data_IF_725435230016
#
_entry.id   IF_725435230016
#
_cell.length_a   1.000
_cell.length_b   1.000
_cell.length_c   1.000
_cell.angle_alpha   90.00
_cell.angle_beta   90.00
_cell.angle_gamma   90.00
#
_symmetry.space_group_name_H-M   'P 1'
#
loop_
_entity.id
_entity.type
_entity.pdbx_description
1 polymer ?
#
# COMPACT_ATOMS: atom_id res chain seq x y z
N UNK A 1 -15.47 -3.84 30.66
CA UNK A 1 -15.18 -2.69 28.94
C UNK A 1 -14.11 -4.31 28.63
N UNK A 2 -14.32 -5.04 27.42
CA UNK A 2 -13.81 -6.34 27.28
C UNK A 2 -12.56 -5.74 26.08
N UNK A 3 -11.03 -6.00 26.56
CA UNK A 3 -10.42 -5.92 25.64
C UNK A 3 -10.71 -6.73 24.11
N UNK A 4 -10.13 -5.61 22.93
CA UNK A 4 -10.46 -5.86 21.73
C UNK A 4 -9.64 -6.21 20.94
N UNK A 5 -9.09 -7.10 20.61
CA UNK A 5 -8.02 -6.86 19.49
C UNK A 5 -7.91 -6.82 17.85
N UNK A 6 -7.99 -5.96 17.33
CA UNK A 6 -7.67 -6.15 15.92
C UNK A 6 -6.50 -6.51 15.50
N UNK A 7 -6.86 -7.75 14.65
CA UNK A 7 -5.98 -8.27 13.40
C UNK A 7 -6.08 -7.35 12.03
N UNK A 8 -5.25 -7.42 11.41
CA UNK A 8 -5.04 -6.61 10.28
C UNK A 8 -4.09 -7.30 9.31
N UNK A 9 -4.61 -8.28 8.54
CA UNK A 9 -3.49 -9.07 7.64
C UNK A 9 -3.42 -8.35 6.20
N UNK A 10 -2.47 -7.58 6.12
CA UNK A 10 -1.95 -7.13 5.18
C UNK A 10 -0.87 -8.13 3.55
N UNK A 11 -1.58 -8.07 2.42
CA UNK A 11 -0.14 -8.83 1.94
C UNK A 11 -0.50 -8.19 0.14
N UNK A 12 0.87 -7.64 0.17
CA UNK A 12 1.99 -7.30 -0.98
C UNK A 12 1.60 -8.42 -1.92
N UNK A 13 -0.09 -9.01 -2.58
CA UNK A 13 0.03 -10.11 -3.88
C UNK A 13 0.06 -9.24 -4.61
N UNK A 14 1.67 -9.61 -5.71
CA UNK A 14 1.87 -9.05 -7.20
C UNK A 14 2.01 -10.40 -7.96
N UNK A 15 0.67 -11.50 -8.25
CA UNK A 15 1.01 -12.03 -8.99
C UNK A 15 -0.23 -12.03 -10.17
N UNK A 16 0.09 -12.50 -11.18
CA UNK A 16 -0.12 -12.77 -12.36
C UNK A 16 -0.39 -14.80 -12.31
N UNK A 17 -1.59 -15.22 -12.46
CA UNK A 17 -1.75 -16.77 -13.05
C UNK A 17 -1.73 -17.69 -12.14
N UNK A 18 -2.97 -18.19 -11.87
CA UNK A 18 -3.08 -19.55 -11.27
C UNK A 18 -3.28 -20.06 -9.66
N UNK A 19 -4.45 -19.45 -9.34
CA UNK A 19 -4.97 -20.39 -8.45
C UNK A 19 -6.14 -20.27 -8.26
N UNK A 20 -7.28 -21.56 -8.19
CA UNK A 20 -8.54 -22.05 -8.15
C UNK A 20 -9.37 -21.08 -7.29
N UNK A 21 -10.76 -20.39 -8.31
CA UNK A 21 -11.72 -20.16 -7.45
C UNK A 21 -11.34 -18.76 -6.57
N UNK A 22 -10.14 -17.95 -6.00
CA UNK A 22 -10.61 -17.06 -5.86
C UNK A 22 -11.40 -15.70 -6.13
N UNK A 23 -12.56 -15.54 -5.59
CA UNK A 23 -13.38 -14.46 -6.08
C UNK A 23 -12.59 -13.10 -6.39
N UNK A 24 -12.81 -12.40 -7.60
CA UNK A 24 -11.88 -11.45 -7.79
C UNK A 24 -12.38 -10.59 -6.82
N UNK A 25 -11.18 -10.07 -5.79
CA UNK A 25 -11.62 -8.76 -4.34
C UNK A 25 -11.98 -7.65 -4.91
N UNK A 26 -13.10 -7.46 -4.84
CA UNK A 26 -13.80 -6.25 -4.66
C UNK A 26 -12.55 -4.70 -4.90
N UNK A 27 -12.98 -3.89 -5.69
CA UNK A 27 -12.24 -3.26 -5.64
C UNK A 27 -12.58 -1.73 -4.34
N UNK A 28 -11.85 -1.73 -3.92
CA UNK A 28 -12.34 -0.15 -2.54
C UNK A 28 -12.80 0.87 -3.21
N UNK A 29 -13.74 1.66 -3.02
CA UNK A 29 -14.36 3.02 -3.27
C UNK A 29 -13.19 3.70 -3.03
N UNK A 30 -12.73 4.64 -3.93
CA UNK A 30 -12.09 6.01 -3.28
C UNK A 30 -12.54 6.77 -3.02
N UNK A 31 -12.77 7.12 -1.81
CA UNK A 31 -13.25 8.74 -1.02
C UNK A 31 -12.35 9.92 -1.14
N UNK A 32 -12.29 10.48 -1.50
CA UNK A 32 -11.98 12.17 -1.79
C UNK A 32 -12.57 12.68 -0.57
N UNK A 33 -12.21 13.12 0.11
CA UNK A 33 -12.64 14.46 1.34
C UNK A 33 -12.10 15.79 1.26
N UNK A 34 -12.56 16.32 0.29
CA UNK A 34 -12.63 17.95 0.23
C UNK A 34 -11.30 18.98 -0.37
N UNK A 35 -11.42 19.73 -0.71
CA UNK A 35 -10.35 21.08 -0.68
C UNK A 35 -9.84 21.76 0.55
N UNK A 36 -10.67 21.21 1.46
CA UNK A 36 -10.38 22.31 2.98
C UNK A 36 -10.05 21.05 3.92
N UNK A 37 -8.99 21.70 4.55
CA UNK A 37 -8.43 21.05 5.78
C UNK A 37 -9.49 21.47 6.92
N UNK A 38 -9.97 20.37 7.28
CA UNK A 38 -11.15 20.11 8.26
C UNK A 38 -10.66 19.94 9.60
N UNK A 39 -10.23 20.93 10.48
CA UNK A 39 -9.69 20.79 11.74
C UNK A 39 -9.71 19.48 12.90
N UNK A 40 -10.38 18.40 12.43
CA UNK A 40 -10.86 17.23 12.97
C UNK A 40 -10.27 16.19 12.24
N UNK A 41 -8.84 16.33 11.63
CA UNK A 41 -8.82 14.86 11.68
C UNK A 41 -8.96 14.39 10.25
N UNK A 42 -9.59 15.15 8.83
CA UNK A 42 -9.63 14.66 7.84
C UNK A 42 -8.78 14.74 7.05
N UNK A 43 -7.92 13.98 7.21
CA UNK A 43 -6.45 13.20 6.41
C UNK A 43 -7.28 13.63 4.86
N UNK A 44 -6.21 13.93 4.37
CA UNK A 44 -5.48 14.46 2.33
C UNK A 44 -6.02 12.76 2.38
N UNK A 45 -6.45 12.58 1.05
CA UNK A 45 -6.97 11.56 0.39
C UNK A 45 -5.84 10.74 -0.32
N UNK A 46 -5.26 11.14 0.13
CA UNK A 46 -3.39 10.49 -0.48
C UNK A 46 -2.70 10.61 1.29
N UNK A 47 -1.52 9.21 1.18
CA UNK A 47 -0.91 9.12 2.16
C UNK A 47 -0.13 10.74 2.07
N UNK A 48 0.54 11.59 2.49
CA UNK A 48 1.92 12.58 2.43
C UNK A 48 2.98 11.74 2.72
N UNK A 49 3.51 11.52 1.26
CA UNK A 49 4.38 11.32 0.76
C UNK A 49 5.03 12.57 0.45
N UNK A 50 6.52 12.75 0.81
CA UNK A 50 7.07 13.89 0.59
C UNK A 50 7.08 14.31 -1.38
N UNK A 51 7.21 15.76 -2.04
CA UNK A 51 7.96 15.41 -3.27
C UNK A 51 9.12 15.02 -3.31
N UNK A 52 9.05 13.58 -4.37
CA UNK A 52 10.18 13.38 -4.48
C UNK A 52 10.82 14.07 -6.08
N UNK A 53 12.14 15.08 -5.48
CA UNK A 53 12.68 15.91 -6.31
C UNK A 53 13.46 14.96 -7.98
N UNK A 54 13.51 15.26 -8.64
CA UNK A 54 14.49 15.15 -9.64
C UNK A 54 16.06 14.56 -9.53
N UNK A 55 16.48 15.38 -8.62
CA UNK A 55 18.48 15.35 -8.37
C UNK A 55 17.86 13.97 -7.34
N UNK A 56 17.06 13.97 -6.34
CA UNK A 56 16.93 13.44 -5.63
C UNK A 56 16.86 11.84 -5.79
N UNK A 57 16.08 11.54 -7.53
CA UNK A 57 15.45 10.37 -7.78
C UNK A 57 16.56 9.95 -8.95
N UNK A 58 18.08 11.46 -9.29
CA UNK A 58 18.85 10.22 -10.11
C UNK A 58 20.17 9.77 -9.27
N UNK A 59 20.17 10.24 -7.71
CA UNK A 59 20.99 9.76 -6.84
C UNK A 59 20.83 8.94 -6.44
N UNK A 60 18.99 8.65 -6.35
CA UNK A 60 18.80 6.87 -5.68
C UNK A 60 18.74 5.81 -7.16
N UNK A 61 18.38 6.08 -8.27
CA UNK A 61 18.86 5.21 -9.64
C UNK A 61 20.40 5.17 -9.72
N UNK A 62 21.96 6.33 -9.30
CA UNK A 62 22.92 5.82 -9.36
C UNK A 62 22.92 5.27 -8.24
N UNK A 63 22.91 4.99 -6.55
CA UNK A 63 22.97 4.36 -5.81
C UNK A 63 22.62 2.63 -6.36
N UNK A 64 21.09 2.59 -6.84
CA UNK A 64 20.72 1.41 -7.23
C UNK A 64 21.26 0.41 -8.30
N UNK A 65 21.72 1.15 -8.83
CA UNK A 65 23.03 0.64 -9.77
C UNK A 65 24.67 -0.14 -9.33
N UNK A 66 24.46 0.35 -8.31
CA UNK A 66 25.53 -0.08 -7.23
C UNK A 66 25.05 -1.06 -6.45
N UNK A 67 23.81 -1.57 -5.94
CA UNK A 67 23.10 -2.28 -4.88
C UNK A 67 22.85 -3.41 -5.58
N UNK A 68 22.32 -4.58 -4.38
CA UNK A 68 21.77 -5.56 -4.97
C UNK A 68 20.41 -5.58 -5.15
N UNK A 69 19.49 -6.00 -5.75
CA UNK A 69 18.28 -6.36 -6.08
C UNK A 69 17.70 -7.08 -5.27
N UNK A 70 17.31 -6.29 -3.79
CA UNK A 70 17.10 -7.10 -2.74
C UNK A 70 16.46 -6.11 -1.82
N UNK A 71 15.95 -6.67 -0.54
CA UNK A 71 15.54 -5.59 0.66
C UNK A 71 16.77 -4.94 0.90
N UNK A 72 18.37 -5.27 0.88
CA UNK A 72 19.63 -4.76 1.43
C UNK A 72 19.62 -3.83 0.89
N UNK A 73 18.87 -3.52 -0.46
CA UNK A 73 19.91 -2.22 -1.40
C UNK A 73 18.44 -0.79 -0.66
N UNK A 74 19.18 0.10 0.00
CA UNK A 74 18.72 1.34 0.76
C UNK A 74 18.04 2.20 -0.57
N UNK A 75 18.55 2.08 -1.24
CA UNK A 75 18.27 2.50 -2.78
C UNK A 75 16.87 2.32 -3.46
N UNK A 76 16.64 1.25 -3.27
CA UNK A 76 15.51 0.45 -4.23
C UNK A 76 14.33 0.67 -2.66
N UNK A 77 14.84 0.76 -2.21
CA UNK A 77 14.08 0.56 -0.92
C UNK A 77 12.87 1.55 -1.06
N UNK A 78 13.80 2.73 -0.67
CA UNK A 78 13.19 4.31 -1.00
C UNK A 78 12.80 4.42 -2.27
N UNK A 79 13.34 3.95 -3.64
CA UNK A 79 12.58 4.38 -4.99
C UNK A 79 11.01 3.65 -4.62
N UNK A 80 10.66 2.41 -4.23
CA UNK A 80 9.44 1.96 -3.98
C UNK A 80 8.61 2.51 -2.69
N UNK A 81 9.51 3.16 -2.18
CA UNK A 81 8.28 4.19 -0.87
C UNK A 81 7.86 5.32 -2.16
N UNK A 82 8.78 6.25 -2.52
CA UNK A 82 8.22 7.30 -3.34
C UNK A 82 7.12 6.66 -4.09
N UNK A 83 7.10 5.46 -4.98
CA UNK A 83 6.09 4.56 -5.94
C UNK A 83 5.78 5.05 -6.94
N UNK A 84 4.41 5.78 -6.99
CA UNK A 84 4.14 6.88 -8.07
C UNK A 84 4.81 7.53 -8.84
N UNK A 85 5.64 8.20 -7.68
CA UNK A 85 6.42 9.67 -8.19
C UNK A 85 7.56 8.59 -8.92
N UNK A 86 8.09 7.91 -8.03
CA UNK A 86 9.83 6.97 -9.00
C UNK A 86 8.90 6.66 -10.42
N UNK A 87 7.79 6.15 -10.51
CA UNK A 87 7.68 5.72 -11.85
C UNK A 87 7.10 6.27 -12.99
N UNK A 88 6.66 7.56 -12.63
CA UNK A 88 6.77 8.86 -13.00
C UNK A 88 7.92 9.68 -13.86
N UNK A 89 8.92 9.39 -12.87
CA UNK A 89 10.40 9.85 -12.90
C UNK A 89 11.09 8.81 -14.15
N UNK A 90 11.19 7.87 -13.92
CA UNK A 90 11.27 6.62 -14.42
C UNK A 90 10.22 6.69 -16.04
N UNK A 91 9.60 7.22 -16.00
CA UNK A 91 8.69 7.00 -17.05
C UNK A 91 9.15 8.29 -18.19
N UNK A 92 9.41 9.21 -17.97
CA UNK A 92 9.49 10.80 -18.17
C UNK A 92 11.28 10.73 -18.65
N UNK A 93 12.29 10.44 -17.65
CA UNK A 93 13.67 10.81 -17.80
C UNK A 93 14.04 9.23 -18.19
N UNK A 94 13.44 8.23 -18.03
CA UNK A 94 14.53 6.88 -18.27
C UNK A 94 15.13 6.47 -17.33
N UNK A 95 15.93 5.23 -17.77
CA UNK A 95 16.22 4.22 -16.38
C UNK A 95 17.79 4.72 -16.01
N UNK A 96 18.25 6.18 -16.34
CA UNK A 96 19.58 6.44 -16.58
C UNK A 96 20.73 5.41 -16.08
N UNK A 97 21.46 5.21 -15.03
CA UNK A 97 22.72 4.25 -14.93
C UNK A 97 22.21 3.19 -14.91
N UNK A 98 20.99 2.41 -14.48
CA UNK A 98 20.76 0.99 -14.34
C UNK A 98 20.81 0.13 -16.06
N UNK A 99 21.59 -1.08 -15.44
CA UNK A 99 21.73 -2.12 -17.00
C UNK A 99 19.97 -2.05 -16.63
N UNK A 100 19.74 -3.07 -18.09
CA UNK A 100 18.61 -3.68 -18.54
C UNK A 100 17.84 -4.31 -17.46
N UNK A 101 18.56 -5.33 -16.65
CA UNK A 101 17.97 -6.29 -15.64
C UNK A 101 17.31 -5.70 -14.33
N UNK A 102 18.41 -4.68 -13.73
CA UNK A 102 17.70 -3.70 -12.99
C UNK A 102 16.77 -2.50 -13.73
N UNK A 103 16.44 -2.18 -14.55
CA UNK A 103 15.13 -1.39 -15.18
C UNK A 103 14.39 -2.37 -15.54
N UNK A 104 14.20 -3.25 -15.57
CA UNK A 104 13.09 -4.58 -16.28
C UNK A 104 13.02 -4.36 -14.07
N UNK A 105 13.43 -5.00 -13.38
CA UNK A 105 13.43 -5.15 -12.18
C UNK A 105 12.29 -4.03 -11.29
N UNK A 106 13.25 -2.62 -11.50
CA UNK A 106 12.54 -1.58 -10.49
C UNK A 106 11.28 -1.16 -11.59
N UNK A 107 10.80 -1.38 -12.93
CA UNK A 107 9.93 -1.31 -13.42
C UNK A 107 8.57 -2.39 -12.85
N UNK A 108 9.47 -3.40 -13.05
CA UNK A 108 8.24 -4.63 -12.25
C UNK A 108 7.77 -4.44 -11.02
N UNK A 109 8.12 -3.94 -9.95
CA UNK A 109 8.23 -3.24 -8.62
C UNK A 109 7.67 -2.23 -8.71
N UNK A 110 7.53 -1.14 -9.10
CA UNK A 110 6.54 0.09 -9.33
C UNK A 110 5.63 -0.05 -9.99
N UNK A 111 5.04 -1.41 -10.51
CA UNK A 111 3.74 -1.44 -10.94
C UNK A 111 2.95 -2.26 -9.85
N UNK A 112 3.57 -2.37 -9.06
CA UNK A 112 2.36 -3.22 -8.01
C UNK A 112 2.12 -2.01 -7.02
N UNK A 113 0.51 -1.36 -7.51
CA UNK A 113 0.24 -0.51 -6.82
C UNK A 113 -0.68 -0.77 -6.34
N UNK A 114 -1.07 -1.61 -5.66
CA UNK A 114 -2.20 -2.63 -4.65
C UNK A 114 -1.77 -3.67 -4.09
N UNK A 115 -2.50 -3.56 -2.52
CA UNK A 115 -2.20 -4.71 -1.54
C UNK A 115 -3.76 -5.19 -1.97
N UNK A 116 -3.73 -6.07 -0.90
CA UNK A 116 -4.54 -7.24 -0.69
C UNK A 116 -4.66 -6.89 1.35
N UNK A 117 -6.08 -6.31 1.75
CA UNK A 117 -6.17 -6.00 2.88
C UNK A 117 -7.53 -7.35 2.95
N UNK A 118 -7.21 -7.65 4.22
CA UNK A 118 -8.59 -8.69 5.35
C UNK A 118 -8.57 -7.76 6.81
N UNK A 119 -9.49 -7.58 7.11
CA UNK A 119 -10.11 -7.01 8.28
C UNK A 119 -10.43 -8.03 9.45
N UNK A 120 -10.42 -8.35 10.34
CA UNK A 120 -10.77 -9.00 11.55
C UNK A 120 -10.77 -7.83 12.63
N UNK A 121 -11.90 -8.44 13.64
CA UNK A 121 -11.87 -7.48 15.30
C UNK A 121 -12.20 -8.77 15.51
N UNK A 122 -11.70 -9.11 16.53
CA UNK A 122 -11.21 -10.94 17.69
C UNK A 122 -11.73 -10.00 19.15
N UNK A 123 -12.66 -10.79 20.13
CA UNK A 123 -12.79 -10.56 21.07
C UNK A 123 -12.27 -11.40 22.04
N UNK A 124 -12.16 -11.08 22.98
CA UNK A 124 -11.20 -12.02 24.49
C UNK A 124 -11.48 -13.61 24.68
N UNK A 125 -12.38 -14.01 23.71
CA UNK A 125 -12.36 -15.44 23.38
C UNK A 125 -12.33 -15.80 21.72
N UNK A 126 -11.97 -15.17 21.12
CA UNK A 126 -10.89 -15.45 19.96
C UNK A 126 -12.54 -15.71 19.16
N UNK A 127 -13.27 -14.90 19.24
CA UNK A 127 -14.91 -15.04 18.36
C UNK A 127 -14.49 -13.94 17.15
N UNK A 128 -14.69 -14.12 16.16
CA UNK A 128 -14.92 -13.02 15.21
C UNK A 128 -16.15 -12.33 15.07
N UNK A 129 -15.88 -11.04 15.47
CA UNK A 129 -16.94 -9.92 15.66
C UNK A 129 -17.05 -9.22 14.55
N UNK A 130 -16.23 -8.77 13.83
CA UNK A 130 -16.43 -7.86 12.57
C UNK A 130 -15.16 -8.45 11.75
N UNK A 131 -15.63 -8.74 10.42
CA UNK A 131 -14.83 -9.02 9.55
C UNK A 131 -15.09 -8.99 8.23
N UNK A 132 -14.02 -8.25 6.79
CA UNK A 132 -14.44 -8.12 5.86
C UNK A 132 -13.83 -8.67 4.85
N UNK A 133 -13.84 -9.59 4.16
CA UNK A 133 -13.09 -10.53 2.89
C UNK A 133 -12.32 -9.71 2.42
N UNK A 134 -11.11 -10.50 1.79
CA UNK A 134 -9.95 -10.02 0.84
C UNK A 134 -10.74 -9.27 0.21
N UNK A 135 -9.89 -7.68 0.01
CA UNK A 135 -10.17 -6.89 -0.96
C UNK A 135 -8.97 -5.91 -1.74
N UNK A 136 -8.72 -5.80 -2.65
CA UNK A 136 -7.98 -4.95 -3.28
C UNK A 136 -7.88 -3.79 -3.13
N UNK A 137 -7.01 -3.07 -2.66
CA UNK A 137 -6.47 -1.21 -2.27
C UNK A 137 -5.38 -0.57 -2.68
N UNK A 138 -5.86 0.16 -3.25
CA UNK A 138 -4.85 0.91 -3.83
C UNK A 138 -3.57 1.59 -3.00
N UNK A 139 -2.13 1.27 -3.47
CA UNK A 139 -1.54 2.27 -2.44
C UNK A 139 -1.89 3.72 -2.06
N UNK A 140 -0.73 4.15 -1.59
CA UNK A 140 -0.90 6.03 -1.40
C UNK A 140 -1.99 6.67 -1.27
N UNK A 141 -3.41 5.80 -1.10
CA UNK A 141 -4.85 6.49 -1.59
C UNK A 141 -5.58 6.24 0.43
N UNK A 142 -6.59 6.83 0.62
CA UNK A 142 -7.47 6.99 2.05
C UNK A 142 -8.66 5.96 1.50
N UNK A 143 -8.59 4.99 1.86
CA UNK A 143 -9.72 3.93 1.68
C UNK A 143 -11.06 4.26 2.82
N UNK A 144 -12.04 3.37 2.51
CA UNK A 144 -12.86 3.80 3.40
C UNK A 144 -12.80 1.84 3.02
N UNK A 145 -12.95 1.01 4.46
CA UNK A 145 -12.81 -0.60 4.41
C UNK A 145 -14.41 -0.80 4.84
N UNK A 146 -15.49 -1.01 3.51
CA UNK A 146 -16.95 -1.47 3.54
C UNK A 146 -16.81 -2.47 2.07
N UNK A 147 -18.32 -3.38 2.68
CA UNK A 147 -18.88 -3.69 3.30
C UNK A 147 -18.20 -4.29 4.77
N UNK A 148 -18.30 -3.89 6.35
CA UNK A 148 -17.34 -4.69 7.25
C UNK A 148 -19.08 -5.59 7.66
N UNK A 149 -18.74 -6.89 7.84
CA UNK A 149 -19.83 -7.66 8.60
C UNK A 149 -19.40 -8.08 9.92
N UNK A 150 -20.71 -8.08 10.67
CA UNK A 150 -20.75 -7.97 11.61
C UNK A 150 -21.43 -8.97 12.33
N UNK A 151 -21.18 -9.48 13.61
CA UNK A 151 -22.05 -10.26 14.69
C UNK A 151 -21.66 -10.11 16.13
N UNK A 152 -22.66 -10.16 16.46
CA UNK A 152 -23.27 -9.60 18.36
C UNK A 152 -21.77 -8.58 18.62
N UNK A 153 -21.93 -7.40 17.54
CA UNK A 153 -20.99 -6.52 17.84
C UNK A 153 -21.33 -4.46 17.26
N UNK A 154 -21.10 -3.42 17.73
CA UNK A 154 -21.54 -2.96 16.95
C UNK A 154 -21.31 -1.97 15.85
N UNK A 155 -21.66 -1.70 14.73
CA UNK A 155 -20.60 -2.08 13.33
C UNK A 155 -19.60 -0.65 13.81
N UNK A 156 -17.98 -1.00 13.42
CA UNK A 156 -17.25 -0.03 13.41
C UNK A 156 -17.28 0.72 11.81
N UNK A 157 -16.79 2.60 12.08
CA UNK A 157 -16.14 2.47 10.80
C UNK A 157 -14.79 2.24 10.65
N UNK A 158 -14.27 1.87 9.60
CA UNK A 158 -13.20 1.22 9.39
C UNK A 158 -12.38 2.44 8.33
N UNK A 159 -11.48 3.18 8.43
CA UNK A 159 -10.94 3.83 7.14
C UNK A 159 -9.06 4.02 7.14
N UNK A 160 -8.47 3.64 6.14
CA UNK A 160 -7.13 3.92 6.45
C UNK A 160 -6.39 4.02 5.31
N UNK A 161 -4.73 4.19 4.85
CA UNK A 161 -4.17 4.04 4.03
C UNK A 161 -3.42 3.13 3.77
N UNK A 162 -2.72 2.20 3.00
CA UNK A 162 -1.47 1.22 2.79
C UNK A 162 -0.84 2.26 1.87
N UNK A 163 0.30 2.00 2.61
CA UNK A 163 1.87 2.39 1.96
C UNK A 163 3.07 1.73 2.03
N UNK A 164 3.39 0.89 0.77
CA UNK A 164 4.39 0.80 0.64
C UNK A 164 5.88 1.34 0.70
N UNK A 165 6.50 0.35 1.79
CA UNK A 165 7.62 0.80 2.75
C UNK A 165 9.23 0.56 2.37
N UNK A 166 9.07 -0.94 1.26
CA UNK A 166 10.21 -1.32 1.23
C UNK A 166 9.62 -2.64 -0.21
N UNK A 167 10.47 -3.77 -0.41
CA UNK A 167 10.39 -4.35 -1.58
C UNK A 167 8.86 -5.47 -0.71
N UNK A 168 9.12 -6.13 0.42
CA UNK A 168 8.35 -6.70 0.86
C UNK A 168 7.56 -6.17 2.24
N UNK A 169 7.50 -4.81 2.32
CA UNK A 169 7.04 -4.18 3.30
C UNK A 169 6.08 -3.27 3.42
N UNK A 170 4.77 -3.32 3.80
CA UNK A 170 3.57 -2.47 3.88
C UNK A 170 3.70 -1.52 5.14
N UNK A 171 3.29 -0.45 5.16
CA UNK A 171 2.64 0.33 6.60
C UNK A 171 1.32 0.54 6.29
N UNK A 172 0.27 0.76 7.52
CA UNK A 172 -0.85 0.72 7.31
C UNK A 172 -0.92 1.76 8.60
N UNK A 173 -1.74 2.72 8.12
CA UNK A 173 -2.69 3.47 9.52
C UNK A 173 -3.99 3.68 9.29
N UNK A 174 -4.66 3.35 10.48
CA UNK A 174 -6.51 3.72 10.49
C UNK A 174 -6.66 4.17 11.19
#
# INVERSE_FOLDING_TARGET
>A
MPAIIGLIILLLLGLPAGADGLQEPTLAVPHPHGKTMCSSGCALSNHPTPPLSREHFHELLAAFAGEPMSEESPALEELLYYGRQSRRLLEAEGPGPLDVDRERFLRRELRREFATVEFRIIDERDVVRVWMEPMRVPLDIRHVFYPLKVKDFQSPEASGTVKRVGLHHLWQRI
#
